data_IF_346027878377
#
_entry.id   IF_346027878377
#
_cell.length_a   1.000
_cell.length_b   1.000
_cell.length_c   1.000
_cell.angle_alpha   90.00
_cell.angle_beta   90.00
_cell.angle_gamma   90.00
#
_symmetry.space_group_name_H-M   'P 1'
#
loop_
_entity.id
_entity.type
_entity.pdbx_description
1 polymer ?
#
# COMPACT_ATOMS: atom_id res chain seq x y z
N UNK A 1 1.22 36.36 21.29
CA UNK A 1 0.64 35.09 21.13
C UNK A 1 1.59 34.15 19.52
N UNK A 2 2.50 33.24 19.91
CA UNK A 2 3.51 32.63 19.48
C UNK A 2 3.02 31.41 19.43
N UNK A 3 1.89 30.96 18.36
CA UNK A 3 1.18 29.96 18.66
C UNK A 3 2.41 28.38 18.12
N UNK A 4 2.84 27.96 18.99
CA UNK A 4 3.68 26.60 18.67
C UNK A 4 2.82 25.85 17.56
N UNK A 5 4.12 25.46 16.91
CA UNK A 5 4.01 24.37 15.67
C UNK A 5 3.85 23.11 16.36
N UNK A 6 2.84 22.47 16.47
CA UNK A 6 2.55 21.06 16.44
C UNK A 6 2.29 19.76 15.58
N UNK A 7 2.86 19.19 15.63
CA UNK A 7 2.57 17.83 15.07
C UNK A 7 1.37 16.58 15.50
N UNK A 8 0.15 17.32 14.19
CA UNK A 8 -1.11 16.61 15.00
C UNK A 8 -1.42 15.24 13.62
N UNK A 9 -2.11 14.40 14.25
CA UNK A 9 -2.02 13.26 13.57
C UNK A 9 -3.43 13.51 12.70
N UNK A 10 -4.10 13.62 11.95
CA UNK A 10 -5.17 13.74 11.39
C UNK A 10 -6.11 12.79 11.37
N UNK A 11 -5.71 11.40 11.65
CA UNK A 11 -6.68 10.75 11.95
C UNK A 11 -7.39 9.94 13.19
N UNK A 12 -6.74 10.58 14.27
CA UNK A 12 -7.11 10.51 15.80
C UNK A 12 -6.54 12.02 16.17
N UNK A 13 -7.06 13.38 15.94
CA UNK A 13 -6.49 14.29 16.67
C UNK A 13 -6.83 14.62 18.26
N UNK A 14 -7.48 13.94 18.89
CA UNK A 14 -7.56 13.35 20.19
C UNK A 14 -6.74 12.33 21.46
N UNK A 15 -6.47 11.33 20.53
CA UNK A 15 -5.35 10.18 21.09
C UNK A 15 -3.83 10.19 20.55
N UNK A 16 -4.03 11.25 19.50
CA UNK A 16 -2.51 11.41 18.66
C UNK A 16 -2.25 10.31 17.68
N UNK A 17 -0.81 9.49 17.59
CA UNK A 17 -0.22 8.69 16.91
C UNK A 17 -0.81 7.52 17.63
N UNK A 18 -1.38 6.54 17.71
CA UNK A 18 -1.08 5.21 18.28
C UNK A 18 -0.77 4.26 17.24
N UNK A 19 0.50 3.81 17.18
CA UNK A 19 1.18 2.80 16.18
C UNK A 19 0.36 1.79 15.81
N UNK A 20 -0.44 0.91 16.54
CA UNK A 20 -1.41 0.24 16.31
C UNK A 20 -2.54 0.85 15.29
N UNK A 21 -2.94 1.62 15.31
CA UNK A 21 -4.36 2.08 14.83
C UNK A 21 -3.58 2.59 13.37
N UNK A 22 -2.09 3.27 13.48
CA UNK A 22 -1.47 3.36 11.87
C UNK A 22 -1.65 2.47 11.34
N UNK A 23 -0.80 1.49 12.07
CA UNK A 23 -0.82 -0.03 11.51
C UNK A 23 -1.67 -0.63 10.63
N UNK A 24 -2.71 -0.86 11.47
CA UNK A 24 -4.51 -1.63 11.43
C UNK A 24 -4.62 -0.62 9.76
N UNK A 25 -4.66 0.68 9.82
CA UNK A 25 -5.11 1.54 8.66
C UNK A 25 -4.58 1.56 7.38
N UNK A 26 -3.08 1.29 7.33
CA UNK A 26 -2.19 1.04 6.32
C UNK A 26 -1.93 -0.18 5.95
N UNK A 27 -2.81 -1.21 6.80
CA UNK A 27 -2.92 -2.86 6.71
C UNK A 27 -4.03 -3.34 6.07
N UNK A 28 -4.79 -2.54 6.44
CA UNK A 28 -6.64 -2.92 6.35
C UNK A 28 -6.93 -2.62 4.37
N UNK A 29 -6.49 -1.70 4.08
CA UNK A 29 -6.79 -1.05 2.57
C UNK A 29 -6.16 -2.34 1.69
N UNK A 30 -4.75 -2.68 2.13
CA UNK A 30 -3.67 -4.02 1.11
C UNK A 30 -4.20 -5.28 1.50
N UNK A 31 -4.82 -5.72 2.57
CA UNK A 31 -5.15 -7.24 2.60
C UNK A 31 -6.50 -7.98 2.34
N UNK A 32 -7.38 -7.22 2.34
CA UNK A 32 -8.68 -7.08 2.03
C UNK A 32 -9.66 -7.53 0.65
N UNK A 33 -8.52 -7.67 -0.52
CA UNK A 33 -8.49 -7.66 -2.04
C UNK A 33 -7.47 -8.71 -2.67
N UNK A 34 -6.24 -8.75 -2.04
CA UNK A 34 -5.16 -9.70 -2.54
C UNK A 34 -5.34 -10.95 -1.82
N UNK A 35 -5.91 -11.31 -0.73
CA UNK A 35 -5.34 -12.66 0.02
C UNK A 35 -6.33 -13.92 -0.64
N UNK A 36 -7.49 -14.04 -1.20
CA UNK A 36 -7.91 -15.25 -2.39
C UNK A 36 -6.57 -15.51 -3.78
N UNK A 37 -6.61 -14.51 -4.34
CA UNK A 37 -5.89 -14.32 -5.04
C UNK A 37 -4.21 -14.50 -5.11
N UNK A 38 -3.64 -14.04 -3.91
CA UNK A 38 -2.56 -14.50 -3.11
C UNK A 38 -2.22 -15.96 -2.98
N UNK A 39 -3.01 -16.38 -2.41
CA UNK A 39 -2.83 -18.22 -2.53
C UNK A 39 -2.87 -19.29 -3.44
N UNK A 40 -3.93 -18.60 -4.48
CA UNK A 40 -3.72 -19.21 -6.14
C UNK A 40 -1.99 -18.60 -6.65
N UNK A 41 -1.63 -17.47 -6.62
CA UNK A 41 -0.63 -17.44 -6.89
C UNK A 41 0.68 -17.67 -6.92
N UNK A 42 0.87 -18.41 -5.49
CA UNK A 42 2.11 -18.51 -4.56
C UNK A 42 1.97 -20.08 -5.43
N UNK A 43 0.82 -20.64 -5.38
CA UNK A 43 0.52 -22.13 -6.08
C UNK A 43 2.05 -22.61 -6.40
N UNK A 44 2.27 -24.00 -6.12
CA UNK A 44 3.59 -25.04 -6.58
C UNK A 44 3.52 -24.97 -8.09
N UNK A 45 2.36 -25.12 -8.81
CA UNK A 45 1.81 -25.56 -9.84
C UNK A 45 2.01 -24.12 -11.04
N UNK A 46 1.93 -22.97 -10.16
CA UNK A 46 2.02 -21.78 -11.24
C UNK A 46 3.89 -21.61 -11.25
N UNK A 47 4.38 -20.88 -12.47
CA UNK A 47 5.66 -20.73 -12.73
C UNK A 47 6.09 -19.38 -11.69
N UNK A 48 7.19 -19.36 -10.89
CA UNK A 48 7.40 -17.81 -10.28
C UNK A 48 7.21 -16.90 -10.94
N UNK A 49 8.13 -16.89 -12.40
CA UNK A 49 8.28 -15.81 -13.33
C UNK A 49 6.82 -15.02 -13.34
N UNK A 50 5.39 -16.06 -13.56
CA UNK A 50 4.02 -15.93 -13.45
C UNK A 50 3.59 -15.09 -12.64
N UNK A 51 3.90 -15.56 -11.38
CA UNK A 51 3.35 -15.07 -10.35
C UNK A 51 3.83 -13.62 -9.88
N UNK A 52 5.04 -13.69 -9.90
CA UNK A 52 5.89 -12.20 -9.48
C UNK A 52 5.45 -10.81 -10.57
N UNK A 53 4.90 -12.12 -11.44
CA UNK A 53 4.23 -10.61 -13.10
C UNK A 53 2.96 -10.10 -12.55
N UNK A 54 1.97 -11.23 -12.04
CA UNK A 54 0.51 -10.97 -11.74
C UNK A 54 0.93 -10.28 -10.00
N UNK A 55 1.75 -10.73 -9.14
CA UNK A 55 1.80 -9.93 -7.37
C UNK A 55 1.59 -8.38 -8.25
N UNK A 56 2.84 -8.20 -9.11
CA UNK A 56 3.22 -6.60 -9.71
C UNK A 56 1.83 -6.00 -10.45
N UNK A 57 1.09 -6.61 -11.32
CA UNK A 57 0.14 -5.69 -11.74
C UNK A 57 -0.84 -5.55 -10.79
N UNK A 58 -1.24 -6.82 -9.84
CA UNK A 58 -2.21 -6.24 -8.49
C UNK A 58 -2.07 -4.98 -7.59
N UNK A 59 -0.53 -4.93 -7.38
CA UNK A 59 0.15 -4.20 -6.72
C UNK A 59 -0.02 -2.53 -7.81
N UNK A 60 -0.47 -2.10 -9.01
CA UNK A 60 0.30 -1.62 -9.94
C UNK A 60 1.56 -1.21 -9.58
N UNK A 61 2.57 -2.07 -9.90
CA UNK A 61 3.61 -1.77 -9.73
C UNK A 61 4.75 -2.27 -10.81
N UNK A 62 4.05 -1.86 -11.96
CA UNK A 62 4.50 -2.90 -13.57
C UNK A 62 4.95 -0.84 -14.03
N UNK A 63 5.99 -1.00 -14.73
CA UNK A 63 6.79 0.36 -14.82
C UNK A 63 5.86 0.67 -16.11
N UNK A 64 4.46 0.93 -15.44
CA UNK A 64 3.42 1.52 -17.30
C UNK A 64 3.64 2.53 -16.78
N UNK A 65 3.84 3.68 -17.68
CA UNK A 65 3.86 5.45 -18.15
C UNK A 65 2.82 6.16 -17.00
N UNK A 66 1.52 5.33 -17.27
CA UNK A 66 0.37 5.81 -16.03
C UNK A 66 1.14 5.62 -14.57
N UNK A 67 1.70 4.84 -14.16
CA UNK A 67 2.56 4.38 -12.53
C UNK A 67 3.62 5.41 -12.71
N UNK A 68 4.54 5.55 -13.62
CA UNK A 68 5.53 6.31 -13.70
C UNK A 68 4.99 7.85 -13.32
N UNK A 69 4.14 8.01 -14.03
CA UNK A 69 3.30 9.65 -13.91
C UNK A 69 2.82 9.70 -12.32
N UNK A 70 1.84 8.68 -11.94
CA UNK A 70 1.32 8.47 -10.91
C UNK A 70 2.16 9.00 -9.38
N UNK A 71 3.55 8.63 -9.62
CA UNK A 71 4.56 8.50 -8.86
C UNK A 71 5.77 9.61 -9.01
N UNK A 72 4.97 10.46 -10.49
CA UNK A 72 5.83 11.54 -10.13
C UNK A 72 7.28 11.44 -10.91
N UNK A 73 7.69 10.29 -11.36
CA UNK A 73 8.93 9.83 -11.93
C UNK A 73 8.93 10.20 -13.29
N UNK A 74 7.81 10.30 -14.01
CA UNK A 74 7.97 11.67 -15.43
C UNK A 74 6.93 12.28 -16.01
N UNK A 75 7.34 13.29 -16.36
CA UNK A 75 5.96 14.31 -16.48
C UNK A 75 4.93 14.19 -17.69
#
# INVERSE_FOLDING_TARGET
DQSSDKWQWHLDPDRGYPVRGAYQLLTSQESVTLDAVEYLLWHKQVPLKISIFVWRLLRDRLPTKANLVTRGIIA
#
